data_IF_841665105574
#
_entry.id   IF_841665105574
#
_cell.length_a   1.000
_cell.length_b   1.000
_cell.length_c   1.000
_cell.angle_alpha   90.00
_cell.angle_beta   90.00
_cell.angle_gamma   90.00
#
_symmetry.space_group_name_H-M   'P 1'
#
loop_
_entity.id
_entity.type
_entity.pdbx_description
1 polymer ?
#
# COMPACT_ATOMS: atom_id res chain seq x y z
N UNK A 1 -43.52 33.08 24.28
CA UNK A 1 -44.14 31.66 25.08
C UNK A 1 -43.34 30.56 24.36
N UNK A 2 -43.82 30.55 22.71
CA UNK A 2 -42.83 29.65 22.22
C UNK A 2 -41.43 29.02 22.35
N UNK A 3 -41.14 29.94 21.86
CA UNK A 3 -39.57 29.97 21.97
C UNK A 3 -38.66 29.22 23.50
N UNK A 4 -39.58 30.05 24.75
CA UNK A 4 -38.85 29.05 26.19
C UNK A 4 -39.27 28.00 26.39
N UNK A 5 -40.12 27.23 25.85
CA UNK A 5 -40.92 25.59 25.65
C UNK A 5 -39.81 25.03 24.82
N UNK A 6 -39.28 25.36 23.82
CA UNK A 6 -38.42 24.42 23.04
C UNK A 6 -36.73 24.20 23.80
N UNK A 7 -36.44 25.79 24.07
CA UNK A 7 -35.11 25.35 24.83
C UNK A 7 -35.08 24.62 25.73
N UNK A 8 -36.55 24.42 26.48
CA UNK A 8 -36.58 23.52 27.65
C UNK A 8 -36.79 21.94 27.43
N UNK A 9 -37.38 21.66 26.24
CA UNK A 9 -37.54 20.38 25.99
C UNK A 9 -36.20 19.86 25.17
N UNK A 10 -35.15 20.51 24.74
CA UNK A 10 -34.16 20.08 24.61
C UNK A 10 -32.74 20.29 25.34
N UNK A 11 -32.85 20.85 26.49
CA UNK A 11 -31.94 20.73 27.54
C UNK A 11 -32.61 19.55 28.57
N UNK A 12 -33.78 18.95 28.79
CA UNK A 12 -34.03 17.65 29.12
C UNK A 12 -33.98 16.61 28.45
N UNK A 13 -33.22 16.33 26.96
CA UNK A 13 -33.33 15.23 26.32
C UNK A 13 -31.62 14.85 26.58
N UNK A 14 -30.88 16.26 26.41
CA UNK A 14 -29.71 15.80 26.82
C UNK A 14 -29.20 15.71 28.34
N UNK A 15 -30.10 15.86 29.16
CA UNK A 15 -29.28 15.84 30.50
C UNK A 15 -30.00 14.16 30.69
N UNK A 16 -30.44 13.69 29.93
CA UNK A 16 -31.11 12.04 30.10
C UNK A 16 -30.23 10.94 29.33
N UNK A 17 -29.32 11.51 28.22
CA UNK A 17 -28.32 10.85 27.81
C UNK A 17 -27.21 10.88 28.68
N UNK A 18 -27.07 11.70 29.62
CA UNK A 18 -25.83 11.96 30.38
C UNK A 18 -25.99 11.47 31.68
N UNK A 19 -27.01 10.58 31.78
CA UNK A 19 -27.20 9.23 33.16
C UNK A 19 -27.41 8.13 32.75
N UNK A 20 -27.28 7.52 31.51
CA UNK A 20 -27.35 6.27 31.25
C UNK A 20 -26.32 5.45 32.26
N UNK A 21 -26.09 4.05 32.70
CA UNK A 21 -25.16 3.36 33.42
C UNK A 21 -24.06 2.44 32.28
N UNK A 22 -23.03 2.64 32.82
CA UNK A 22 -21.91 2.26 31.79
C UNK A 22 -22.46 1.27 31.20
N UNK A 23 -23.14 0.52 31.84
CA UNK A 23 -23.88 -1.20 31.28
C UNK A 23 -24.28 -0.83 29.74
N UNK A 24 -25.43 -0.22 29.92
CA UNK A 24 -25.65 0.61 28.24
C UNK A 24 -25.36 0.81 27.59
N UNK A 25 -24.16 1.95 27.79
CA UNK A 25 -22.97 2.02 26.69
C UNK A 25 -22.18 0.83 25.89
N UNK A 26 -21.63 0.02 26.82
CA UNK A 26 -21.09 -1.24 26.38
C UNK A 26 -22.30 -1.55 25.03
N UNK A 27 -23.51 -1.81 25.33
CA UNK A 27 -24.80 -3.12 24.77
C UNK A 27 -24.96 -1.82 23.57
N UNK A 28 -24.96 -0.47 23.40
CA UNK A 28 -25.14 0.39 22.34
C UNK A 28 -23.81 0.22 21.47
N UNK A 29 -22.77 0.26 21.76
CA UNK A 29 -21.23 0.01 21.46
C UNK A 29 -21.67 -1.36 20.49
N UNK A 30 -21.77 -2.32 21.12
CA UNK A 30 -21.86 -3.87 20.85
C UNK A 30 -22.74 -3.44 19.59
N UNK A 31 -23.67 -3.40 19.57
CA UNK A 31 -25.07 -3.24 18.55
C UNK A 31 -24.65 -2.23 17.50
N UNK A 32 -24.01 -1.35 17.57
CA UNK A 32 -23.32 -0.60 16.16
C UNK A 32 -22.29 -1.37 15.90
N UNK A 33 -21.43 -1.89 16.29
CA UNK A 33 -20.24 -2.77 15.53
C UNK A 33 -21.19 -4.07 14.82
N UNK A 34 -21.72 -4.38 15.30
CA UNK A 34 -22.33 -5.49 15.03
C UNK A 34 -23.31 -5.28 13.42
N UNK A 35 -24.26 -4.20 13.69
CA UNK A 35 -24.74 -3.50 12.76
C UNK A 35 -24.22 -2.81 11.52
N UNK A 36 -22.60 -2.39 11.68
CA UNK A 36 -21.44 -2.31 10.46
C UNK A 36 -21.17 -3.50 9.83
N UNK A 37 -21.52 -4.36 10.51
CA UNK A 37 -20.63 -5.44 10.28
C UNK A 37 -21.59 -6.57 9.21
N UNK A 38 -22.81 -6.17 10.20
CA UNK A 38 -24.13 -6.83 8.85
C UNK A 38 -24.25 -5.84 7.65
N UNK A 39 -24.56 -4.99 7.96
CA UNK A 39 -24.29 -3.90 6.83
C UNK A 39 -23.55 -4.08 5.61
N UNK A 40 -22.15 -4.52 6.34
CA UNK A 40 -20.87 -4.54 5.11
C UNK A 40 -21.10 -5.77 4.66
N UNK A 41 -21.76 -7.33 5.29
CA UNK A 41 -21.97 -8.46 4.95
C UNK A 41 -23.01 -8.31 4.09
N UNK A 42 -23.81 -7.42 4.33
CA UNK A 42 -25.31 -7.38 2.88
C UNK A 42 -24.71 -6.55 2.39
N UNK A 43 -24.11 -5.40 2.04
CA UNK A 43 -23.46 -4.76 0.94
C UNK A 43 -22.79 -5.74 -0.26
N UNK A 44 -21.68 -6.47 0.62
CA UNK A 44 -20.96 -7.24 0.17
C UNK A 44 -21.81 -8.55 -1.08
N UNK A 45 -22.66 -8.92 -0.40
CA UNK A 45 -23.62 -9.73 -0.95
C UNK A 45 -24.48 -9.13 -1.87
N UNK A 46 -24.94 -8.27 -1.94
CA UNK A 46 -25.45 -7.27 -2.96
C UNK A 46 -24.97 -6.97 -4.08
N UNK A 47 -23.30 -6.62 -4.09
CA UNK A 47 -22.92 -6.12 -5.17
C UNK A 47 -22.00 -6.97 -5.86
N UNK A 48 -22.08 -8.37 -5.77
CA UNK A 48 -21.27 -10.12 -6.44
C UNK A 48 -20.20 -10.17 -6.92
N UNK A 49 -19.45 -8.17 -6.78
CA UNK A 49 -18.14 -8.45 -7.19
C UNK A 49 -17.08 -8.66 -5.91
N UNK A 50 -17.56 -8.73 -4.61
CA UNK A 50 -16.92 -8.21 -3.22
C UNK A 50 -16.87 -10.28 -2.95
N UNK A 51 -17.90 -10.96 -2.86
CA UNK A 51 -18.66 -11.63 -2.38
C UNK A 51 -17.30 -13.41 -2.21
N UNK A 52 -17.02 -13.55 -2.60
CA UNK A 52 -16.97 -15.06 -2.33
C UNK A 52 -15.54 -15.47 -1.99
N UNK A 53 -14.29 -14.39 -1.66
CA UNK A 53 -13.34 -15.21 -0.70
C UNK A 53 -12.77 -14.07 0.12
N UNK A 54 -12.98 -12.79 0.46
CA UNK A 54 -12.76 -11.52 1.29
C UNK A 54 -12.85 -12.97 2.75
N UNK A 55 -13.63 -13.96 2.89
CA UNK A 55 -13.59 -14.27 4.02
C UNK A 55 -13.01 -16.15 3.74
N UNK A 56 -12.42 -16.42 3.16
CA UNK A 56 -12.25 -17.79 2.19
C UNK A 56 -10.81 -17.93 3.84
N UNK A 57 -11.02 -19.26 3.83
CA UNK A 57 -9.89 -19.73 5.01
C UNK A 57 -8.33 -19.89 4.53
N UNK A 58 -7.23 -19.55 5.53
CA UNK A 58 -6.39 -18.85 4.65
C UNK A 58 -5.75 -20.49 4.25
N UNK A 59 -4.99 -20.51 2.38
CA UNK A 59 -4.35 -21.81 2.35
C UNK A 59 -2.78 -21.55 2.69
N UNK A 60 -2.51 -22.99 3.53
CA UNK A 60 -1.09 -23.30 4.51
C UNK A 60 -1.33 -22.52 5.55
N UNK A 61 -2.49 -21.67 5.73
CA UNK A 61 -2.11 -20.68 6.86
C UNK A 61 -1.92 -19.27 6.39
N UNK A 62 -2.04 -19.27 5.02
CA UNK A 62 -2.05 -17.57 4.48
C UNK A 62 -2.70 -17.09 3.70
N UNK A 63 -3.56 -15.88 3.74
CA UNK A 63 -4.49 -15.83 3.36
C UNK A 63 -3.82 -15.06 1.91
N UNK A 64 -2.63 -14.42 1.44
CA UNK A 64 -2.59 -13.85 0.51
C UNK A 64 -2.24 -15.01 -0.79
N UNK A 65 -2.37 -16.10 -0.20
CA UNK A 65 -2.39 -17.74 -1.38
C UNK A 65 -3.73 -18.07 -1.64
N UNK A 66 -5.12 -17.47 -0.35
CA UNK A 66 -6.32 -17.98 -0.54
C UNK A 66 -7.49 -17.03 -1.21
N UNK A 67 -7.11 -15.54 -0.95
CA UNK A 67 -8.23 -14.37 -1.05
C UNK A 67 -7.65 -13.65 -2.56
N UNK A 68 -9.20 -13.49 -3.10
CA UNK A 68 -9.01 -12.87 -4.42
C UNK A 68 -8.21 -11.26 -4.06
N UNK A 69 -9.30 -10.64 -2.73
CA UNK A 69 -9.07 -9.41 -2.70
C UNK A 69 -8.09 -9.36 -1.59
N UNK A 70 -7.46 -8.83 -1.32
CA UNK A 70 -6.49 -9.10 0.34
C UNK A 70 -6.47 -7.98 0.52
N UNK A 71 -6.90 -7.65 1.82
CA UNK A 71 -7.39 -6.57 3.14
C UNK A 71 -6.02 -6.54 3.56
N UNK A 72 -6.27 -5.38 4.73
CA UNK A 72 -5.73 -4.78 5.32
C UNK A 72 -5.78 -6.00 7.01
N UNK A 73 -6.44 -6.26 6.94
CA UNK A 73 -6.59 -7.45 8.08
C UNK A 73 -6.10 -8.75 7.83
N UNK A 74 -6.03 -9.02 6.39
CA UNK A 74 -5.36 -10.36 5.86
C UNK A 74 -3.99 -10.16 6.00
N UNK A 75 -3.73 -9.28 5.76
CA UNK A 75 -1.85 -8.35 5.89
C UNK A 75 -1.49 -8.76 7.52
N UNK A 76 -2.42 -8.33 8.45
CA UNK A 76 -1.79 -8.06 9.92
C UNK A 76 -1.69 -9.88 10.19
N UNK A 77 -2.83 -10.69 9.55
CA UNK A 77 -3.08 -11.80 10.23
C UNK A 77 -1.53 -12.68 9.51
N UNK A 78 -1.22 -12.62 7.97
CA UNK A 78 -0.68 -13.01 7.73
C UNK A 78 1.23 -12.61 8.08
N UNK A 79 0.99 -11.57 8.58
CA UNK A 79 2.39 -11.12 9.25
C UNK A 79 2.31 -11.69 10.67
N UNK A 80 0.90 -11.98 11.44
CA UNK A 80 1.09 -13.11 12.86
C UNK A 80 1.38 -14.17 12.48
N UNK A 81 1.13 -14.87 11.41
CA UNK A 81 1.57 -16.27 11.10
C UNK A 81 2.89 -16.34 10.61
N UNK A 82 3.87 -15.43 9.54
CA UNK A 82 4.72 -15.27 9.33
C UNK A 82 5.78 -15.65 10.63
N UNK A 83 5.97 -14.49 11.14
CA UNK A 83 6.58 -14.53 12.52
C UNK A 83 6.61 -16.33 13.43
N UNK A 84 5.24 -16.54 13.68
CA UNK A 84 5.40 -18.08 14.36
C UNK A 84 5.77 -19.13 13.37
N UNK A 85 5.54 -19.10 12.19
CA UNK A 85 6.19 -20.07 11.55
C UNK A 85 8.11 -20.15 11.53
N UNK A 86 8.54 -18.68 11.21
CA UNK A 86 9.72 -18.41 10.84
C UNK A 86 10.32 -17.71 11.55
N UNK A 87 11.46 -18.36 12.56
CA UNK A 87 11.99 -17.58 13.23
C UNK A 87 12.73 -16.80 13.02
N UNK A 88 13.56 -16.49 11.48
CA UNK A 88 14.00 -15.19 10.95
C UNK A 88 13.20 -13.88 10.38
N UNK A 89 11.82 -14.01 10.41
CA UNK A 89 11.30 -12.88 10.28
C UNK A 89 11.09 -11.64 11.52
N UNK A 90 10.92 -10.63 11.10
CA UNK A 90 10.62 -9.63 12.17
C UNK A 90 9.62 -8.54 11.15
N UNK A 91 8.98 -7.89 12.22
CA UNK A 91 7.99 -7.00 11.94
C UNK A 91 7.95 -6.18 12.61
N UNK A 92 7.79 -4.41 12.52
CA UNK A 92 7.37 -3.71 13.19
C UNK A 92 6.21 -2.33 12.46
N UNK A 93 6.39 -1.43 13.16
CA UNK A 93 5.14 -0.58 12.65
C UNK A 93 5.83 0.53 12.07
N UNK A 94 6.75 1.16 10.83
CA UNK A 94 7.43 2.64 10.87
C UNK A 94 6.57 3.36 11.22
N UNK A 95 5.04 3.45 11.15
CA UNK A 95 4.17 4.84 11.39
C UNK A 95 2.80 4.23 11.55
N UNK A 96 1.94 5.26 12.52
CA UNK A 96 0.82 5.07 12.26
C UNK A 96 -0.29 6.20 11.17
N UNK A 97 -0.94 5.79 10.60
CA UNK A 97 -1.61 6.95 9.71
C UNK A 97 -2.59 7.57 10.00
N UNK A 98 -3.14 8.43 9.49
CA UNK A 98 -4.29 9.36 10.21
C UNK A 98 -5.79 8.48 10.24
N UNK A 99 -6.16 7.39 9.87
CA UNK A 99 -6.77 6.96 10.30
C UNK A 99 -6.84 5.74 11.43
N UNK A 100 -5.52 6.07 11.74
CA UNK A 100 -5.19 4.75 12.90
C UNK A 100 -4.38 3.78 12.72
N UNK A 101 -4.26 3.15 10.96
CA UNK A 101 -3.54 2.07 10.53
C UNK A 101 -1.94 1.71 11.04
N UNK A 102 -1.80 0.98 11.61
CA UNK A 102 -0.29 0.92 11.35
C UNK A 102 0.50 0.48 10.27
N UNK A 103 1.85 1.25 9.55
CA UNK A 103 2.30 0.87 8.38
C UNK A 103 3.45 0.04 8.67
N UNK A 104 3.23 -1.45 7.97
CA UNK A 104 4.33 -2.59 8.75
C UNK A 104 5.40 -2.51 7.64
N UNK A 105 6.50 -2.54 8.49
CA UNK A 105 7.72 -3.16 7.86
C UNK A 105 8.00 -4.67 8.20
N UNK A 106 8.51 -5.45 7.23
CA UNK A 106 8.97 -6.62 7.59
C UNK A 106 10.38 -6.91 7.09
N UNK A 107 11.73 -7.62 7.84
CA UNK A 107 12.78 -7.97 7.50
C UNK A 107 13.27 -9.15 7.78
N UNK A 108 13.50 -9.73 6.59
CA UNK A 108 14.29 -11.65 6.82
C UNK A 108 15.74 -11.08 5.80
N UNK A 109 16.49 -11.67 6.66
CA UNK A 109 17.60 -12.06 6.35
C UNK A 109 18.90 -11.35 7.00
N UNK A 110 20.02 -10.97 6.59
CA UNK A 110 21.03 -10.05 7.37
C UNK A 110 21.06 -8.71 7.33
N UNK A 111 20.08 -8.21 7.91
CA UNK A 111 19.60 -6.49 7.70
C UNK A 111 20.83 -5.75 8.69
N UNK A 112 21.99 -6.39 9.11
CA UNK A 112 23.27 -5.44 9.22
C UNK A 112 23.92 -5.88 7.78
N UNK A 113 23.67 -6.24 6.87
CA UNK A 113 25.06 -6.53 5.89
C UNK A 113 24.79 -5.09 4.64
N UNK A 114 26.20 -4.94 4.50
CA UNK A 114 25.96 -3.75 3.53
C UNK A 114 25.27 -3.76 2.42
N UNK A 115 24.75 -4.51 1.80
CA UNK A 115 23.85 -4.59 0.87
C UNK A 115 22.08 -5.03 0.70
N UNK A 116 21.01 -4.73 0.75
CA UNK A 116 20.10 -4.73 1.48
C UNK A 116 18.71 -4.00 0.36
N UNK A 117 17.92 -4.99 -0.28
CA UNK A 117 16.76 -4.45 -0.96
C UNK A 117 15.32 -4.41 -0.28
N UNK A 118 14.96 -3.58 -0.44
CA UNK A 118 13.85 -2.28 -0.48
C UNK A 118 12.39 -3.36 -1.06
N UNK A 119 11.62 -3.95 -1.19
CA UNK A 119 10.27 -4.17 -1.47
C UNK A 119 8.88 -2.83 -1.11
N UNK A 120 8.51 -2.15 -1.83
CA UNK A 120 7.57 -1.55 -1.52
C UNK A 120 6.11 -2.01 -2.30
N UNK A 121 5.00 -1.84 -1.80
CA UNK A 121 3.82 -1.98 -2.51
C UNK A 121 2.45 -1.07 -1.83
N UNK A 122 1.64 -1.08 -2.55
CA UNK A 122 0.74 -0.32 -2.53
C UNK A 122 0.43 1.19 -1.87
N UNK A 123 1.70 2.07 -2.49
CA UNK A 123 1.82 3.85 -2.04
C UNK A 123 0.51 4.00 -2.73
N UNK A 124 -0.02 3.70 -4.01
CA UNK A 124 -2.12 4.15 -4.14
C UNK A 124 -2.77 3.25 -3.70
N UNK A 125 -3.87 3.62 -3.28
CA UNK A 125 -5.03 2.84 -2.58
C UNK A 125 -5.39 2.19 -3.13
N UNK A 126 -5.94 1.87 -4.78
CA UNK A 126 -6.41 1.35 -5.59
C UNK A 126 -5.82 0.55 -6.07
N UNK A 127 -4.12 0.13 -5.82
CA UNK A 127 -3.37 -0.49 -6.18
C UNK A 127 -2.59 -1.83 -4.97
N UNK A 128 -3.97 -2.27 -4.18
CA UNK A 128 -4.11 -2.63 -3.01
C UNK A 128 -3.44 -4.28 -3.58
N UNK A 129 -3.39 -5.02 -5.01
CA UNK A 129 -3.01 -6.36 -5.95
C UNK A 129 -1.42 -6.47 -5.78
N UNK A 130 -0.92 -5.18 -5.47
CA UNK A 130 0.66 -5.28 -5.20
C UNK A 130 1.16 -5.80 -3.84
N UNK A 131 0.10 -5.47 -2.68
CA UNK A 131 0.69 -6.36 -1.53
C UNK A 131 0.70 -7.40 -1.38
N UNK A 132 -0.62 -8.09 -2.03
CA UNK A 132 -0.64 -9.54 -2.07
C UNK A 132 0.17 -9.78 -2.55
N UNK A 133 0.94 -9.84 -3.89
CA UNK A 133 1.67 -10.07 -4.93
C UNK A 133 3.63 -10.05 -3.86
N UNK A 134 3.47 -9.07 -2.92
CA UNK A 134 5.16 -8.63 -2.25
C UNK A 134 4.75 -9.97 -0.89
N UNK A 135 3.69 -10.11 -0.50
CA UNK A 135 3.55 -11.40 0.79
C UNK A 135 3.41 -12.48 0.07
N UNK A 136 2.99 -12.99 -1.07
CA UNK A 136 3.62 -14.11 -2.11
C UNK A 136 5.19 -14.43 -2.08
N UNK A 137 5.82 -13.20 -2.21
CA UNK A 137 6.75 -13.18 -2.88
C UNK A 137 7.99 -13.65 -1.48
N UNK A 138 7.33 -12.97 -0.42
CA UNK A 138 7.88 -12.76 0.97
C UNK A 138 7.49 -14.44 1.74
N UNK A 139 6.41 -14.97 1.52
CA UNK A 139 6.27 -16.61 1.85
C UNK A 139 6.80 -17.35 0.43
N UNK A 140 7.01 -17.11 -0.46
CA UNK A 140 7.59 -18.21 -1.22
C UNK A 140 8.98 -18.23 -0.78
N UNK A 141 9.62 -17.11 -0.88
CA UNK A 141 11.23 -16.81 -0.34
C UNK A 141 11.38 -17.42 0.93
N UNK A 142 10.39 -17.63 1.95
CA UNK A 142 10.88 -18.10 3.32
C UNK A 142 10.76 -19.53 3.14
N UNK A 143 9.52 -20.10 2.84
CA UNK A 143 9.73 -21.53 2.32
C UNK A 143 11.01 -22.38 1.78
N UNK A 144 11.35 -21.67 0.45
CA UNK A 144 12.54 -21.55 -0.49
C UNK A 144 13.67 -21.95 0.56
N UNK A 145 14.22 -21.20 1.29
CA UNK A 145 15.05 -20.92 2.61
C UNK A 145 15.17 -22.25 3.60
N UNK A 146 13.76 -22.11 4.11
CA UNK A 146 13.49 -23.52 5.03
C UNK A 146 13.63 -24.84 4.28
N UNK A 147 13.04 -25.05 3.12
CA UNK A 147 13.26 -26.35 2.51
C UNK A 147 14.85 -26.59 1.75
N UNK A 148 15.70 -25.76 1.89
CA UNK A 148 16.53 -26.09 1.54
C UNK A 148 16.91 -25.89 0.19
N UNK A 149 15.87 -24.65 -0.51
CA UNK A 149 15.98 -24.79 -2.09
C UNK A 149 17.04 -23.40 -2.31
N UNK A 150 17.12 -23.35 -3.89
CA UNK A 150 18.43 -22.48 -4.07
C UNK A 150 17.61 -21.90 -5.57
N UNK A 151 18.25 -20.60 -5.18
CA UNK A 151 18.20 -19.54 -6.65
C UNK A 151 19.23 -19.24 -7.38
N UNK A 152 19.21 -20.45 -8.77
CA UNK A 152 20.67 -20.31 -9.70
C UNK A 152 21.55 -20.96 -9.12
N UNK A 153 20.99 -22.08 -8.44
CA UNK A 153 22.23 -23.23 -8.14
C UNK A 153 22.43 -22.47 -6.31
N UNK A 154 22.58 -21.69 -5.91
CA UNK A 154 23.19 -20.94 -4.51
C UNK A 154 21.55 -21.09 -3.71
N UNK A 155 22.38 -21.27 -2.60
CA UNK A 155 21.35 -21.50 -1.14
C UNK A 155 20.59 -20.50 -1.13
N UNK A 156 19.40 -20.18 -1.33
CA UNK A 156 18.51 -19.12 -0.85
C UNK A 156 19.02 -18.96 0.56
N UNK A 157 19.49 -19.85 1.66
CA UNK A 157 19.48 -19.64 3.07
C UNK A 157 20.80 -18.72 3.32
N UNK A 158 21.58 -19.25 2.67
CA UNK A 158 22.89 -18.58 2.38
C UNK A 158 23.14 -16.75 1.41
N UNK A 159 22.51 -17.06 0.80
CA UNK A 159 21.96 -15.49 -0.26
C UNK A 159 21.41 -14.80 0.74
N UNK A 160 20.41 -14.89 2.09
CA UNK A 160 19.84 -14.24 2.92
C UNK A 160 20.76 -14.04 4.15
N UNK A 161 21.87 -14.95 4.34
CA UNK A 161 23.02 -14.39 5.54
C UNK A 161 24.04 -13.26 5.04
N UNK A 162 23.43 -12.91 3.61
CA UNK A 162 24.80 -11.99 2.90
C UNK A 162 24.13 -10.72 2.76
N UNK A 163 22.55 -11.34 2.61
CA UNK A 163 21.54 -10.10 2.04
C UNK A 163 20.51 -9.59 3.20
N UNK A 164 20.26 -8.29 3.65
CA UNK A 164 18.93 -7.75 3.88
C UNK A 164 18.19 -7.85 3.43
N UNK A 165 16.65 -8.32 3.70
CA UNK A 165 15.61 -7.96 2.38
C UNK A 165 14.35 -7.56 3.30
N UNK A 166 13.88 -5.59 2.94
CA UNK A 166 13.18 -5.36 3.84
C UNK A 166 11.95 -5.20 3.12
N UNK A 167 10.63 -5.08 3.31
CA UNK A 167 9.41 -5.05 2.88
C UNK A 167 8.47 -4.03 3.31
N UNK A 168 7.73 -3.44 2.32
CA UNK A 168 6.72 -2.56 3.18
C UNK A 168 5.61 -3.04 2.44
N UNK A 169 4.72 -3.69 2.80
CA UNK A 169 4.03 -4.20 1.77
C UNK A 169 2.56 -3.57 0.78
N UNK A 170 2.27 -2.87 2.47
CA UNK A 170 1.24 -1.99 2.46
C UNK A 170 1.08 -0.87 2.41
N UNK A 171 2.01 0.29 2.04
CA UNK A 171 2.40 1.57 3.10
C UNK A 171 0.75 2.65 2.68
N UNK A 172 0.22 2.44 2.18
CA UNK A 172 -1.39 3.39 2.39
C UNK A 172 -2.14 2.55 2.62
N UNK A 173 -2.59 1.98 3.70
CA UNK A 173 -3.30 1.01 4.27
C UNK A 173 -4.85 1.63 4.51
N UNK A 174 -4.53 2.99 4.59
CA UNK A 174 -6.14 4.18 4.58
C UNK A 174 -6.72 3.91 3.72
N UNK A 175 -5.63 4.38 2.56
CA UNK A 175 -6.16 4.38 0.68
C UNK A 175 -6.50 3.00 0.25
N UNK A 176 -5.91 1.81 0.85
CA UNK A 176 -6.41 0.32 0.15
C UNK A 176 -7.92 0.33 0.78
N UNK A 177 -7.90 0.27 2.32
CA UNK A 177 -9.32 0.30 3.05
C UNK A 177 -10.36 0.91 1.67
N UNK A 178 -10.09 2.27 2.08
CA UNK A 178 -11.31 3.12 1.29
C UNK A 178 -11.65 2.86 -0.50
N UNK A 179 -10.56 2.49 -0.51
CA UNK A 179 -10.78 1.61 -1.92
C UNK A 179 -11.62 0.28 -1.92
N UNK A 180 -11.61 0.10 -1.17
CA UNK A 180 -12.24 -1.69 -1.17
C UNK A 180 -13.18 -1.71 -0.11
N UNK A 181 -13.84 -0.70 0.41
CA UNK A 181 -14.87 -0.61 1.50
C UNK A 181 -15.47 0.51 1.27
N UNK A 182 -14.71 1.78 0.64
CA UNK A 182 -15.65 3.18 0.48
C UNK A 182 -15.32 3.41 2.23
N UNK A 183 -16.64 4.62 1.95
CA UNK A 183 -16.66 5.24 3.98
C UNK A 183 -16.46 4.39 5.28
N UNK A 184 -17.37 2.98 4.73
CA UNK A 184 -17.28 2.02 5.86
C UNK A 184 -15.91 1.77 6.13
N UNK A 185 -14.68 2.07 5.65
CA UNK A 185 -13.37 1.76 5.88
C UNK A 185 -12.59 2.85 7.10
N UNK A 186 -13.35 4.16 7.67
CA UNK A 186 -12.78 5.04 7.99
C UNK A 186 -13.08 4.80 9.40
N UNK A 187 -12.42 4.70 10.12
CA UNK A 187 -12.10 4.33 11.78
C UNK A 187 -12.49 5.54 12.19
N UNK A 188 -11.49 6.61 12.10
CA UNK A 188 -11.57 7.99 13.24
C UNK A 188 -12.97 8.94 12.21
N UNK A 189 -14.23 8.93 12.99
CA UNK A 189 -15.51 9.53 12.39
C UNK A 189 -14.88 11.28 11.70
N UNK A 190 -13.91 11.91 12.48
CA UNK A 190 -13.44 13.64 11.73
C UNK A 190 -12.47 13.08 10.63
N UNK A 191 -12.31 12.16 10.20
CA UNK A 191 -11.58 11.77 8.50
C UNK A 191 -13.53 12.07 7.90
N UNK A 192 -14.44 11.63 8.38
CA UNK A 192 -15.47 10.97 7.47
C UNK A 192 -15.84 12.42 6.93
N UNK A 193 -15.89 13.69 7.32
CA UNK A 193 -16.88 14.75 7.36
C UNK A 193 -16.10 15.34 5.82
N UNK A 194 -14.41 15.12 6.16
CA UNK A 194 -13.63 16.10 4.85
C UNK A 194 -14.32 15.33 3.28
N UNK A 195 -14.45 13.95 3.59
CA UNK A 195 -15.17 13.21 2.38
C UNK A 195 -15.85 13.99 1.14
N UNK A 196 -16.65 14.56 2.02
CA UNK A 196 -17.82 14.91 1.32
C UNK A 196 -17.01 16.26 0.44
N UNK A 197 -16.16 16.98 0.69
CA UNK A 197 -15.38 18.42 0.33
C UNK A 197 -14.27 17.26 -0.71
N UNK A 198 -14.07 16.38 -0.60
CA UNK A 198 -12.94 16.05 -1.39
C UNK A 198 -13.59 15.61 -2.78
N UNK A 199 -14.69 14.86 -2.28
CA UNK A 199 -15.60 13.86 -3.07
C UNK A 199 -16.20 15.28 -4.65
N UNK A 200 -16.27 16.61 -3.76
CA UNK A 200 -17.04 17.70 -4.52
C UNK A 200 -15.64 18.40 -5.35
N UNK A 201 -14.72 18.16 -4.85
CA UNK A 201 -12.94 18.63 -5.24
C UNK A 201 -12.44 17.80 -6.69
N UNK A 202 -13.02 16.62 -6.68
CA UNK A 202 -12.91 15.47 -7.25
C UNK A 202 -13.54 15.84 -8.85
N UNK A 203 -15.37 15.99 -8.14
CA UNK A 203 -16.04 16.10 -9.23
C UNK A 203 -15.78 17.48 -9.89
N UNK A 204 -15.21 18.16 -8.84
CA UNK A 204 -14.79 19.92 -9.78
C UNK A 204 -13.79 20.17 -11.04
N UNK A 205 -13.17 19.29 -10.38
CA UNK A 205 -11.70 19.51 -11.15
C UNK A 205 -11.57 18.14 -12.29
N UNK A 206 -12.17 17.13 -12.33
CA UNK A 206 -12.40 16.26 -13.05
C UNK A 206 -13.91 16.32 -14.26
N UNK A 207 -14.08 17.07 -13.29
CA UNK A 207 -15.66 16.72 -14.54
C UNK A 207 -16.87 15.93 -14.78
N UNK A 208 -16.57 14.89 -13.62
CA UNK A 208 -17.32 13.51 -13.20
C UNK A 208 -17.98 13.77 -12.45
N UNK A 209 -19.54 12.95 -12.60
CA UNK A 209 -20.45 13.40 -11.78
C UNK A 209 -21.39 11.68 -11.82
N UNK A 210 -20.59 11.04 -11.59
CA UNK A 210 -21.25 9.37 -11.59
C UNK A 210 -21.09 9.26 -9.76
N UNK A 211 -21.22 7.97 -9.26
CA UNK A 211 -21.46 7.85 -8.02
C UNK A 211 -20.17 7.71 -7.02
N UNK A 212 -20.50 7.51 -5.87
CA UNK A 212 -19.38 7.78 -5.27
C UNK A 212 -18.46 6.52 -5.10
N UNK A 213 -19.63 4.99 -5.04
CA UNK A 213 -18.71 3.75 -5.11
C UNK A 213 -17.55 4.04 -6.23
N UNK A 214 -18.00 4.26 -7.36
CA UNK A 214 -16.91 4.53 -8.65
C UNK A 214 -15.75 5.79 -7.84
N UNK A 215 -15.77 6.17 -7.41
CA UNK A 215 -14.87 7.46 -6.88
C UNK A 215 -13.60 6.40 -5.42
N UNK A 216 -14.48 6.01 -4.59
CA UNK A 216 -13.86 5.57 -3.71
C UNK A 216 -13.15 4.02 -4.38
N UNK A 217 -14.12 3.45 -5.41
CA UNK A 217 -12.98 2.20 -5.56
C UNK A 217 -12.10 2.44 -6.08
N UNK A 218 -11.81 3.56 -6.82
CA UNK A 218 -10.17 4.13 -7.96
C UNK A 218 -9.50 5.47 -7.07
N UNK A 219 -9.56 5.35 -5.67
CA UNK A 219 -9.33 6.19 -4.58
C UNK A 219 -7.77 5.60 -4.70
N UNK A 220 -6.92 6.50 -5.18
CA UNK A 220 -5.28 6.60 -5.18
C UNK A 220 -4.82 7.26 -4.29
N UNK A 221 -5.01 8.03 -3.29
CA UNK A 221 -4.83 8.76 -2.48
C UNK A 221 -4.35 8.18 -1.31
N UNK A 222 -4.23 9.18 -0.06
CA UNK A 222 -4.54 8.65 1.22
C UNK A 222 -5.71 9.16 2.10
N UNK A 223 -6.08 8.60 3.07
CA UNK A 223 -6.91 9.38 3.79
C UNK A 223 -7.21 10.98 3.78
N UNK A 224 -5.99 11.58 3.83
CA UNK A 224 -5.91 13.29 3.63
C UNK A 224 -6.70 13.27 1.96
N UNK A 225 -6.77 12.54 1.01
CA UNK A 225 -6.60 12.75 -0.26
C UNK A 225 -4.99 12.96 -0.69
N UNK A 226 -4.40 13.31 -0.04
CA UNK A 226 -3.07 13.37 -0.57
C UNK A 226 -2.56 11.68 -1.81
N UNK A 227 -1.74 11.96 -2.28
CA UNK A 227 -0.83 11.57 -3.34
C UNK A 227 0.21 11.32 -2.58
N UNK A 228 0.54 9.92 -2.18
CA UNK A 228 2.10 9.36 -1.71
C UNK A 228 2.88 9.71 -2.62
N UNK A 229 3.06 9.41 -3.97
CA UNK A 229 4.10 9.09 -4.63
C UNK A 229 3.81 10.07 -5.22
N UNK A 230 3.46 11.55 -4.75
CA UNK A 230 4.04 12.78 -5.03
C UNK A 230 4.26 13.85 -3.73
N UNK A 231 4.21 13.33 -3.04
CA UNK A 231 4.47 13.69 -1.14
C UNK A 231 6.18 13.98 -1.33
N UNK A 232 7.28 13.01 -2.05
CA UNK A 232 8.50 13.09 -1.41
C UNK A 232 8.79 14.39 -2.03
N UNK A 233 10.00 14.92 -1.11
CA UNK A 233 11.04 16.54 -0.76
C UNK A 233 11.09 16.77 -2.36
N UNK A 234 11.93 15.76 -3.09
CA UNK A 234 12.42 15.96 -4.40
C UNK A 234 11.87 16.20 -6.00
N UNK A 235 11.97 17.20 -5.81
CA UNK A 235 11.09 18.22 -7.31
C UNK A 235 9.51 18.29 -6.74
N UNK A 236 9.29 18.54 -5.69
CA UNK A 236 8.14 18.59 -4.82
C UNK A 236 7.69 20.27 -5.20
N UNK A 237 8.55 21.22 -5.24
CA UNK A 237 8.29 22.70 -5.59
C UNK A 237 8.16 22.92 -6.82
N UNK A 238 8.56 22.04 -7.91
CA UNK A 238 8.39 22.44 -9.14
C UNK A 238 7.59 21.39 -9.78
N UNK A 239 6.36 20.17 -9.24
CA UNK A 239 5.97 19.76 -9.03
C UNK A 239 4.32 20.53 -9.92
N UNK A 240 4.48 20.46 -11.39
CA UNK A 240 2.82 20.81 -11.76
C UNK A 240 1.79 20.19 -11.60
N UNK A 241 1.52 20.49 -10.83
CA UNK A 241 0.11 19.51 -10.50
C UNK A 241 -1.40 19.89 -10.95
N UNK A 242 -1.59 18.96 -11.39
CA UNK A 242 -3.25 18.14 -11.67
C UNK A 242 -4.67 18.47 -10.37
N UNK A 243 -4.28 18.64 -9.62
CA UNK A 243 -4.81 18.84 -8.39
C UNK A 243 -4.06 19.47 -7.02
N UNK A 244 -4.72 20.97 -6.93
CA UNK A 244 -4.58 21.75 -6.07
C UNK A 244 -5.23 21.59 -4.57
N UNK A 245 -5.88 20.84 -4.36
CA UNK A 245 -6.48 20.64 -3.43
C UNK A 245 -6.94 19.09 -2.89
N UNK A 246 -7.15 18.61 -1.81
CA UNK A 246 -7.25 17.18 -1.30
C UNK A 246 -8.54 16.53 -1.93
N UNK A 247 -8.22 15.57 -2.70
CA UNK A 247 -8.62 14.72 -3.92
C UNK A 247 -8.71 13.26 -3.42
N UNK A 248 -9.27 12.51 -4.49
CA UNK A 248 -8.88 11.10 -4.94
C UNK A 248 -7.74 11.05 -5.52
N UNK A 249 -7.11 11.69 -6.21
CA UNK A 249 -5.90 10.95 -6.88
C UNK A 249 -5.27 13.42 -7.27
N UNK A 250 -3.99 12.62 -7.12
CA UNK A 250 -2.75 13.77 -7.84
C UNK A 250 -2.50 14.55 -6.61
N UNK A 251 -2.97 15.19 -5.48
CA UNK A 251 -2.54 16.54 -4.59
C UNK A 251 -1.39 15.81 -4.05
N UNK A 252 -0.19 16.49 -4.45
CA UNK A 252 0.98 16.57 -3.84
C UNK A 252 0.53 16.91 -2.25
N UNK A 253 -0.04 17.28 -1.53
CA UNK A 253 -0.53 17.92 0.03
C UNK A 253 0.41 19.35 -0.20
N UNK A 254 0.13 19.43 1.10
CA UNK A 254 0.13 21.50 1.39
C UNK A 254 1.79 21.40 1.56
N UNK A 255 2.51 20.61 2.28
CA UNK A 255 3.95 20.87 1.93
C UNK A 255 4.58 19.16 1.70
N UNK A 256 5.85 18.98 1.26
CA UNK A 256 6.50 17.94 1.36
C UNK A 256 6.60 17.05 2.06
N UNK A 257 6.97 15.46 2.10
CA UNK A 257 6.68 14.71 3.51
C UNK A 257 6.19 15.20 4.22
N UNK A 258 4.63 15.87 4.58
CA UNK A 258 3.55 16.26 5.20
C UNK A 258 3.12 14.81 5.73
N UNK A 259 3.03 13.69 5.08
CA UNK A 259 1.87 12.50 5.46
C UNK A 259 2.56 11.66 6.27
N UNK A 260 2.33 10.70 6.77
CA UNK A 260 3.17 9.62 7.84
C UNK A 260 3.77 8.34 6.54
N UNK A 261 2.92 8.23 5.79
CA UNK A 261 3.23 7.34 4.81
C UNK A 261 4.53 7.59 4.22
N UNK A 262 4.70 8.50 3.61
CA UNK A 262 5.63 9.34 3.12
C UNK A 262 7.14 9.00 4.45
N UNK A 263 7.15 9.83 5.12
CA UNK A 263 7.80 9.38 6.11
C UNK A 263 8.37 7.82 6.95
N UNK A 264 7.38 7.41 6.57
CA UNK A 264 7.66 6.19 6.95
C UNK A 264 8.67 5.29 5.63
N UNK A 265 7.85 5.57 4.57
CA UNK A 265 9.44 5.42 3.93
C UNK A 265 10.64 6.09 3.59
N UNK A 266 11.06 6.98 4.50
CA UNK A 266 12.05 7.80 4.18
C UNK A 266 12.58 7.14 5.44
N UNK A 267 12.29 7.04 6.41
CA UNK A 267 12.76 6.28 8.01
C UNK A 267 13.40 5.05 7.20
N UNK A 268 13.37 4.50 6.27
CA UNK A 268 13.60 2.87 6.07
C UNK A 268 14.98 3.49 5.57
N UNK A 269 15.11 4.30 4.76
CA UNK A 269 16.13 4.59 3.81
C UNK A 269 17.13 5.04 4.99
N UNK A 270 16.73 5.95 5.65
CA UNK A 270 17.39 6.14 6.81
C UNK A 270 17.96 5.46 8.06
N UNK A 271 17.48 4.27 8.22
CA UNK A 271 17.71 3.29 9.22
C UNK A 271 18.81 2.05 8.85
N UNK A 272 18.43 1.63 7.09
CA UNK A 272 19.19 0.28 6.88
C UNK A 272 20.13 1.01 5.64
N UNK A 273 20.81 -0.14 5.47
CA UNK A 273 21.62 0.18 4.38
C UNK A 273 20.83 -0.51 2.94
N UNK A 274 20.07 0.35 2.31
CA UNK A 274 19.08 0.09 1.54
C UNK A 274 20.15 -0.12 -0.05
N UNK A 275 20.24 -0.45 -0.97
CA UNK A 275 21.29 -1.04 -2.21
C UNK A 275 20.53 -0.48 -3.26
N UNK A 276 19.33 -0.92 -3.58
CA UNK A 276 17.79 -1.15 -4.31
C UNK A 276 16.40 -1.48 -4.20
N UNK A 277 16.13 -0.78 -4.64
CA UNK A 277 14.28 -0.52 -4.09
C UNK A 277 13.32 -1.47 -5.41
N UNK A 278 12.66 -2.17 -4.65
CA UNK A 278 11.70 -2.89 -6.14
C UNK A 278 10.85 -2.69 -5.77
N UNK A 279 9.47 -1.26 -6.44
CA UNK A 279 8.42 -0.79 -6.51
C UNK A 279 7.46 -1.44 -7.17
N UNK A 280 6.22 -1.87 -5.93
CA UNK A 280 5.30 -2.35 -6.98
C UNK A 280 4.04 -1.58 -7.43
N UNK A 281 3.38 -0.89 -8.15
CA UNK A 281 2.21 -0.64 -8.97
C UNK A 281 1.41 -1.12 -9.52
N UNK A 282 0.57 -0.86 -10.08
CA UNK A 282 -0.49 -1.02 -10.90
C UNK A 282 -1.31 0.01 -11.92
N UNK A 283 -1.11 -0.15 -13.07
CA UNK A 283 -1.43 -1.14 -14.13
C UNK A 283 -0.40 -0.80 -15.45
N UNK A 284 -0.08 -1.82 -15.85
CA UNK A 284 0.44 -1.84 -17.45
C UNK A 284 1.56 -2.45 -17.85
N UNK A 285 2.08 -3.56 -17.18
CA UNK A 285 2.53 -4.95 -17.37
C UNK A 285 4.26 -4.05 -17.96
N UNK A 286 4.68 -3.04 -17.56
CA UNK A 286 5.44 -2.29 -17.85
C UNK A 286 6.47 -1.89 -16.46
N UNK A 287 7.57 -1.53 -16.48
CA UNK A 287 8.89 -1.25 -15.81
C UNK A 287 9.74 0.21 -16.29
N UNK A 288 9.08 1.19 -15.49
CA UNK A 288 9.89 2.03 -15.13
C UNK A 288 11.38 1.96 -14.63
N UNK A 289 12.41 2.81 -14.92
CA UNK A 289 13.07 2.53 -14.24
C UNK A 289 14.34 3.61 -14.60
N UNK A 290 14.37 4.61 -15.24
CA UNK A 290 14.97 5.75 -15.88
C UNK A 290 14.34 7.49 -14.87
N UNK A 291 15.25 7.92 -14.29
CA UNK A 291 15.19 8.89 -13.43
C UNK A 291 16.20 10.09 -13.71
N UNK A 292 15.55 11.10 -13.85
CA UNK A 292 16.55 12.63 -14.66
C UNK A 292 17.33 12.91 -13.60
N UNK A 293 16.96 12.98 -12.58
CA UNK A 293 17.29 13.38 -11.03
C UNK A 293 18.60 12.35 -10.70
N UNK A 294 18.27 11.47 -11.29
CA UNK A 294 19.75 10.33 -10.50
C UNK A 294 20.97 10.74 -10.90
N UNK A 295 22.09 10.90 -9.84
CA UNK A 295 23.03 11.02 -9.85
C UNK A 295 23.93 9.91 -10.90
N UNK A 296 25.25 10.41 -11.36
CA UNK A 296 25.61 9.76 -12.08
C UNK A 296 26.19 8.19 -11.75
N UNK A 297 25.62 7.22 -13.01
CA UNK A 297 25.93 5.91 -12.89
C UNK A 297 24.07 5.41 -12.02
N UNK A 298 23.53 6.06 -11.42
CA UNK A 298 22.61 5.64 -11.13
C UNK A 298 21.40 4.97 -12.14
N UNK A 299 21.45 5.56 -12.90
CA UNK A 299 20.25 5.13 -13.75
C UNK A 299 20.67 4.01 -14.70
N UNK A 300 22.43 3.53 -14.51
CA UNK A 300 22.86 2.18 -15.31
C UNK A 300 22.48 0.99 -14.29
N UNK A 301 22.59 1.18 -13.16
CA UNK A 301 22.21 0.57 -12.22
C UNK A 301 20.64 -0.05 -11.96
N UNK A 302 19.48 0.90 -12.55
CA UNK A 302 18.36 1.15 -12.50
C UNK A 302 17.94 0.00 -13.59
N UNK A 303 18.44 0.64 -14.56
CA UNK A 303 18.51 -0.23 -15.92
C UNK A 303 19.41 -1.87 -16.04
N UNK A 304 19.98 -2.53 -14.83
CA UNK A 304 20.22 -3.11 -14.98
C UNK A 304 19.34 -4.40 -14.41
N UNK A 305 19.07 -3.61 -13.00
CA UNK A 305 17.71 -4.51 -12.43
C UNK A 305 16.33 -4.38 -13.22
N UNK A 306 16.20 -3.37 -14.26
CA UNK A 306 14.53 -3.53 -14.70
C UNK A 306 15.18 -4.54 -16.11
N UNK A 307 16.27 -4.89 -16.31
CA UNK A 307 16.42 -6.18 -17.83
C UNK A 307 16.71 -7.46 -16.79
N UNK A 308 16.58 -7.65 -15.28
CA UNK A 308 16.78 -8.51 -14.62
C UNK A 308 15.27 -8.96 -14.57
N UNK A 309 14.28 -7.58 -13.99
CA UNK A 309 13.11 -7.69 -14.07
C UNK A 309 12.19 -8.29 -15.38
N UNK A 310 12.70 -7.45 -16.60
CA UNK A 310 11.87 -7.77 -17.85
C UNK A 310 12.09 -8.98 -17.95
N UNK A 311 13.44 -9.99 -18.00
CA UNK A 311 13.47 -11.46 -18.27
C UNK A 311 12.97 -12.44 -17.15
N UNK A 312 12.45 -11.85 -16.24
CA UNK A 312 11.58 -12.53 -15.43
C UNK A 312 10.20 -12.99 -15.29
N UNK A 313 9.69 -11.55 -15.95
CA UNK A 313 8.42 -10.89 -16.39
C UNK A 313 7.67 -10.77 -17.44
N UNK A 314 8.64 -10.57 -18.63
CA UNK A 314 8.32 -10.47 -20.10
C UNK A 314 7.33 -9.41 -20.04
N UNK A 315 7.54 -8.07 -18.95
CA UNK A 315 7.55 -6.74 -19.35
C UNK A 315 8.10 -5.60 -20.26
N UNK A 316 7.52 -4.86 -20.62
CA UNK A 316 7.80 -3.83 -21.08
C UNK A 316 8.75 -3.02 -20.11
N UNK A 317 10.19 -2.67 -20.93
CA UNK A 317 11.20 -1.71 -20.39
C UNK A 317 10.68 -0.11 -20.48
N UNK A 318 10.28 0.69 -19.79
CA UNK A 318 9.81 2.32 -20.35
C UNK A 318 10.71 3.24 -19.24
N UNK A 319 11.89 3.93 -20.22
CA UNK A 319 13.08 4.69 -19.69
C UNK A 319 12.74 5.79 -20.00
N UNK A 320 11.14 6.15 -20.96
CA UNK A 320 10.90 7.14 -21.32
C UNK A 320 10.79 8.57 -20.56
N UNK A 321 11.12 9.82 -21.65
CA UNK A 321 10.90 10.97 -21.60
C UNK A 321 10.25 11.31 -20.26
N UNK A 322 9.36 10.63 -19.73
CA UNK A 322 9.13 11.60 -18.56
C UNK A 322 9.57 11.09 -17.05
N UNK A 323 10.24 10.42 -17.28
CA UNK A 323 11.87 10.38 -15.92
C UNK A 323 12.71 11.48 -16.14
N UNK A 324 12.64 12.46 -17.02
CA UNK A 324 13.17 13.66 -16.98
C UNK A 324 12.60 15.30 -16.14
N UNK A 325 10.94 14.82 -15.92
CA UNK A 325 10.01 15.57 -15.78
C UNK A 325 10.24 15.39 -13.69
N UNK A 326 9.82 16.25 -13.23
CA UNK A 326 9.76 16.70 -11.51
C UNK A 326 8.17 15.41 -11.25
N UNK A 327 8.74 14.48 -10.33
CA UNK A 327 7.96 13.39 -9.94
C UNK A 327 7.22 13.57 -8.31
N UNK A 328 7.78 14.46 -7.31
CA UNK A 328 7.96 14.16 -6.44
C UNK A 328 7.72 12.84 -5.50
N UNK A 329 8.24 11.36 -6.58
CA UNK A 329 7.71 10.79 -6.22
C UNK A 329 8.68 9.77 -5.34
N UNK A 330 8.41 8.33 -4.88
CA UNK A 330 9.40 7.80 -3.73
C UNK A 330 10.58 7.61 -4.57
N UNK A 331 10.52 6.92 -5.96
CA UNK A 331 11.52 6.35 -6.96
C UNK A 331 12.58 7.70 -7.28
N UNK A 332 11.90 8.98 -7.54
CA UNK A 332 12.69 10.37 -7.98
C UNK A 332 13.49 10.28 -6.40
N UNK A 333 12.98 10.44 -5.00
CA UNK A 333 13.92 10.21 -4.13
C UNK A 333 14.90 9.67 -3.28
N UNK A 334 14.48 8.40 -3.89
CA UNK A 334 15.59 7.09 -3.57
C UNK A 334 16.59 7.02 -4.64
N UNK A 335 16.47 7.81 -6.35
CA UNK A 335 17.19 7.60 -7.11
C UNK A 335 18.35 8.92 -6.57
N UNK A 336 17.96 10.05 -6.06
CA UNK A 336 17.93 11.35 -5.83
C UNK A 336 19.32 10.99 -4.81
N UNK A 337 18.88 10.34 -4.00
CA UNK A 337 19.62 9.76 -2.58
C UNK A 337 20.54 8.77 -3.15
N UNK A 338 21.20 8.29 -4.11
CA UNK A 338 21.95 7.79 -4.99
C UNK A 338 21.73 6.03 -5.01
N UNK A 339 20.12 5.63 -4.39
CA UNK A 339 19.55 4.39 -4.53
C UNK A 339 18.63 4.00 -5.61
N UNK A 340 19.64 2.76 -6.31
CA UNK A 340 19.04 2.18 -7.70
C UNK A 340 17.70 1.80 -7.30
N UNK A 341 16.44 2.55 -8.07
CA UNK A 341 15.21 2.13 -8.06
C UNK A 341 14.13 1.45 -9.01
N UNK A 342 13.28 0.79 -9.30
CA UNK A 342 12.60 0.58 -10.51
C UNK A 342 10.89 0.34 -9.87
N UNK A 343 10.12 0.91 -10.34
CA UNK A 343 8.61 0.22 -10.44
C UNK A 343 8.11 -0.36 -11.66
N UNK A 344 7.71 -1.55 -11.22
CA UNK A 344 6.94 -2.05 -11.64
C UNK A 344 5.69 -2.21 -11.77
N UNK A 345 4.45 -2.04 -12.75
CA UNK A 345 3.43 -1.52 -13.09
C UNK A 345 2.69 -3.19 -13.11
N UNK A 346 2.44 -3.79 -11.95
CA UNK A 346 1.77 -5.18 -12.30
C UNK A 346 0.29 -4.81 -13.10
N UNK A 347 -0.22 -6.33 -13.99
CA UNK A 347 -1.23 -6.62 -14.03
C UNK A 347 -1.92 -5.60 -15.27
N UNK A 348 -3.13 -5.43 -15.61
CA UNK A 348 -3.60 -4.70 -16.98
C UNK A 348 -5.39 -4.37 -17.27
N UNK A 349 -5.63 -3.36 -17.79
CA UNK A 349 -6.82 -3.37 -17.66
C UNK A 349 -7.46 -2.07 -17.34
N UNK A 350 -8.34 -2.34 -15.87
CA UNK A 350 -8.28 -0.82 -15.21
C UNK A 350 -7.76 -0.89 -14.00
N UNK A 351 -7.96 0.47 -13.49
CA UNK A 351 -7.79 0.41 -12.02
C UNK A 351 -8.16 0.58 -11.03
N UNK A 352 -8.63 0.11 -10.10
CA UNK A 352 -8.32 -1.19 -9.63
C UNK A 352 -8.09 -2.30 -10.75
N UNK A 353 -7.17 -3.08 -10.70
CA UNK A 353 -6.86 -4.19 -11.79
C UNK A 353 -8.05 -5.26 -10.87
N UNK A 354 -8.36 -5.95 -11.79
CA UNK A 354 -9.16 -7.05 -11.41
C UNK A 354 -8.71 -8.05 -10.56
N UNK A 355 -9.21 -8.36 -9.32
CA UNK A 355 -8.10 -9.26 -8.72
C UNK A 355 -8.26 -10.85 -8.91
N UNK A 356 -8.94 -11.25 -10.10
CA UNK A 356 -8.65 -12.64 -10.82
C UNK A 356 -7.58 -12.50 -11.75
N UNK A 357 -6.89 -11.81 -11.45
CA UNK A 357 -5.05 -11.60 -12.33
C UNK A 357 -4.47 -11.28 -11.56
N UNK A 358 -4.70 -11.92 -9.73
CA UNK A 358 -3.32 -12.50 -9.48
C UNK A 358 -2.54 -13.23 -9.71
N UNK A 359 -2.80 -14.59 -9.62
CA UNK A 359 -2.53 -15.64 -10.14
C UNK A 359 -1.53 -15.35 -11.48
N UNK A 360 -2.06 -14.93 -12.50
CA UNK A 360 -1.23 -14.34 -13.78
C UNK A 360 -0.32 -13.47 -13.63
N UNK A 361 -0.29 -12.02 -12.76
CA UNK A 361 0.24 -11.32 -12.30
C UNK A 361 1.42 -12.15 -11.50
N UNK A 362 1.32 -13.26 -10.44
CA UNK A 362 2.05 -13.68 -9.53
C UNK A 362 2.92 -14.85 -10.49
N UNK A 363 2.39 -15.53 -11.45
CA UNK A 363 2.89 -16.28 -12.53
C UNK A 363 4.28 -15.14 -13.04
N UNK A 364 4.37 -14.05 -13.63
CA UNK A 364 5.23 -13.24 -14.09
C UNK A 364 6.16 -13.15 -13.09
N UNK A 365 5.74 -12.57 -11.90
CA UNK A 365 6.61 -11.79 -11.14
C UNK A 365 7.06 -12.71 -10.21
N UNK A 366 6.82 -14.14 -9.74
CA UNK A 366 7.04 -14.94 -8.57
C UNK A 366 8.55 -15.11 -8.47
N UNK A 367 9.66 -14.74 -9.59
CA UNK A 367 10.93 -14.69 -9.79
C UNK A 367 11.77 -13.59 -9.35
N UNK A 368 11.09 -12.18 -9.76
CA UNK A 368 11.55 -10.96 -9.98
C UNK A 368 12.96 -10.94 -8.44
N UNK A 369 12.25 -11.27 -7.20
CA UNK A 369 13.29 -10.67 -6.08
C UNK A 369 13.69 -11.62 -5.99
N UNK A 370 13.92 -13.02 -6.32
CA UNK A 370 14.68 -14.07 -6.89
C UNK A 370 15.69 -13.86 -7.74
N UNK A 371 15.65 -13.53 -8.60
CA UNK A 371 16.93 -12.84 -9.16
C UNK A 371 17.56 -11.54 -8.94
N UNK A 372 16.66 -10.76 -8.78
CA UNK A 372 17.51 -9.24 -7.42
C UNK A 372 18.00 -9.95 -6.47
N UNK A 373 17.72 -10.92 -5.48
CA UNK A 373 18.43 -11.43 -4.86
C UNK A 373 19.82 -12.30 -4.91
N UNK A 374 20.00 -12.85 -6.25
CA UNK A 374 21.24 -13.51 -6.76
C UNK A 374 21.71 -12.64 -6.94
N UNK A 375 21.75 -11.72 -8.32
CA UNK A 375 22.53 -10.42 -8.44
C UNK A 375 23.57 -10.07 -7.70
N UNK A 376 21.95 -9.15 -7.04
CA UNK A 376 23.00 -8.50 -5.89
C UNK A 376 24.16 -9.14 -4.57
N UNK A 377 23.95 -10.36 -4.73
CA UNK A 377 25.35 -11.23 -3.85
C UNK A 377 26.31 -11.44 -4.84
N UNK A 378 26.32 -11.69 -6.34
CA UNK A 378 27.26 -11.75 -7.45
C UNK A 378 28.04 -10.92 -7.70
N UNK A 379 27.11 -9.77 -7.48
CA UNK A 379 28.25 -8.25 -8.29
C UNK A 379 29.03 -7.94 -7.34
#
# INVERSE_FOLDING_TARGET
MKKKILNLLLATTIVQCLMMPMQASAAISTTFQNLSTQNLISKVAKDGAFATNVYAEPVGGYYCEAVTTYTYANLESDLRALMQQYSGVRYDSLATTADGRNIYHVAIGNTSAPRQILVVGSIHGREYISSQLIMRQLHALLELAKTGGTIQEQSTAALLETTGIHFVPMNNPDGVSLSQFGLLAVQNIANRADFQTMITNYRALAGYYGTEDWIFRRWKNNIRGVDINRNFSTGWAALDDKTYVPSMDFFKGAAPESEPETKALISVLSQYHISEILNYHSQGNVIYWNCGSSPAGGNEQSRHMAEIAKAATGYVMDGGLEGNKPSASYKEYASVCGIPSITLEVGSGSCPVPEAQINTIWSRNQNVLNELLYDINTR
#
